data_IF_563493995109
#
_entry.id   IF_563493995109
#
_cell.length_a   1.000
_cell.length_b   1.000
_cell.length_c   1.000
_cell.angle_alpha   90.00
_cell.angle_beta   90.00
_cell.angle_gamma   90.00
#
_symmetry.space_group_name_H-M   'P 1'
#
loop_
_entity.id
_entity.type
_entity.pdbx_description
1 polymer ?
#
# COMPACT_ATOMS: atom_id res chain seq x y z
N UNK A 1 4.82 6.06 -26.06
CA UNK A 1 5.54 5.65 -24.60
C UNK A 1 5.50 6.22 -23.22
N UNK A 2 5.19 5.27 -22.48
CA UNK A 2 5.15 5.73 -21.11
C UNK A 2 7.08 6.18 -20.79
N UNK A 3 7.78 7.21 -20.22
CA UNK A 3 8.66 7.00 -19.98
C UNK A 3 8.63 7.23 -18.86
N UNK A 4 9.84 7.64 -17.92
CA UNK A 4 9.97 8.03 -16.74
C UNK A 4 10.16 9.87 -16.59
N UNK A 5 9.30 10.25 -15.75
CA UNK A 5 9.59 11.96 -15.87
C UNK A 5 10.91 11.77 -15.42
N UNK A 6 11.82 12.91 -16.03
CA UNK A 6 12.82 13.24 -15.58
C UNK A 6 13.16 14.12 -14.64
N UNK A 7 12.11 15.31 -14.23
CA UNK A 7 12.23 16.26 -13.20
C UNK A 7 11.30 16.17 -12.27
N UNK A 8 11.05 16.92 -11.30
CA UNK A 8 10.01 16.87 -10.45
C UNK A 8 8.96 17.70 -10.96
N UNK A 9 8.82 18.23 -11.90
CA UNK A 9 7.87 20.26 -12.90
C UNK A 9 7.54 18.48 -13.35
N UNK A 10 7.87 17.99 -14.17
CA UNK A 10 7.60 16.94 -14.90
C UNK A 10 6.41 15.81 -14.52
N UNK A 11 7.02 15.02 -13.18
CA UNK A 11 6.40 14.35 -12.54
C UNK A 11 4.97 14.78 -11.63
N UNK A 12 5.11 16.05 -11.53
CA UNK A 12 3.96 17.03 -11.22
C UNK A 12 3.01 17.32 -12.42
N UNK A 13 3.27 17.65 -13.60
CA UNK A 13 2.51 17.95 -14.81
C UNK A 13 2.12 16.48 -15.26
N UNK A 14 2.67 15.70 -14.84
CA UNK A 14 1.85 13.83 -15.36
C UNK A 14 1.37 13.69 -14.38
N UNK A 15 0.84 13.86 -13.11
CA UNK A 15 0.09 13.28 -12.10
C UNK A 15 -0.79 14.46 -12.28
N UNK A 16 -0.96 15.43 -12.68
CA UNK A 16 -2.24 16.30 -12.64
C UNK A 16 -3.18 15.94 -13.75
N UNK A 17 -2.30 15.79 -14.80
CA UNK A 17 -2.65 15.32 -15.83
C UNK A 17 -3.99 13.72 -15.61
N UNK A 18 -3.53 13.24 -14.53
CA UNK A 18 -4.81 12.25 -13.93
C UNK A 18 -5.26 12.38 -12.47
N UNK A 19 -5.10 13.60 -12.39
CA UNK A 19 -6.01 13.82 -11.13
C UNK A 19 -5.81 14.14 -10.10
N UNK A 20 -3.54 13.60 -9.97
CA UNK A 20 -3.02 13.28 -8.82
C UNK A 20 -2.45 14.89 -8.72
N UNK A 21 -1.89 14.85 -7.22
CA UNK A 21 -1.16 16.15 -6.72
C UNK A 21 0.02 15.24 -6.13
N UNK A 22 1.33 15.83 -6.67
CA UNK A 22 2.40 15.32 -5.24
C UNK A 22 2.67 16.38 -4.97
N UNK A 23 3.13 16.69 -3.46
CA UNK A 23 4.10 17.38 -2.72
C UNK A 23 5.01 17.32 -2.00
N UNK A 24 6.25 17.46 -2.83
CA UNK A 24 7.48 17.03 -2.28
C UNK A 24 8.17 18.15 -0.80
N UNK A 25 8.62 17.58 -0.09
CA UNK A 25 9.11 18.47 0.74
C UNK A 25 10.95 18.34 0.91
N UNK A 26 11.76 19.33 0.77
CA UNK A 26 12.94 19.56 0.86
C UNK A 26 14.15 19.67 1.86
N UNK A 27 14.79 19.45 2.42
CA UNK A 27 15.46 20.27 2.97
C UNK A 27 16.96 21.56 2.48
N UNK A 28 17.26 22.05 3.50
CA UNK A 28 18.31 22.98 2.68
C UNK A 28 19.01 22.86 1.52
N UNK A 29 19.60 21.45 2.15
CA UNK A 29 20.64 21.21 0.90
C UNK A 29 19.89 20.41 -0.28
N UNK A 30 18.50 21.02 -0.26
CA UNK A 30 18.02 20.00 -1.91
C UNK A 30 17.55 18.20 -1.20
N UNK A 31 17.50 18.16 -0.68
CA UNK A 31 17.41 16.52 -0.23
C UNK A 31 16.06 16.41 0.01
N UNK A 32 15.38 15.60 -1.33
CA UNK A 32 13.71 15.00 -0.62
C UNK A 32 13.85 14.48 0.86
N UNK A 33 13.33 14.92 1.57
CA UNK A 33 12.93 14.07 2.91
C UNK A 33 11.81 13.56 3.40
N UNK A 34 10.57 14.24 2.54
CA UNK A 34 9.30 13.79 2.16
C UNK A 34 8.30 14.31 0.84
N UNK A 35 7.66 13.28 0.75
CA UNK A 35 6.59 13.10 -0.13
C UNK A 35 5.64 12.26 0.07
N UNK A 36 4.51 13.60 -0.38
CA UNK A 36 2.90 13.11 -0.22
C UNK A 36 2.55 13.24 -1.95
N UNK A 37 1.21 11.65 -2.12
CA UNK A 37 0.33 11.80 -3.09
C UNK A 37 -1.04 12.06 -2.48
N UNK A 38 -1.71 13.06 -3.27
CA UNK A 38 -3.00 13.35 -3.12
C UNK A 38 -3.57 13.04 -4.25
N UNK A 39 -4.70 12.40 -3.76
CA UNK A 39 -5.75 12.03 -4.87
C UNK A 39 -6.87 13.30 -5.04
N UNK A 40 -7.25 13.91 -5.72
CA UNK A 40 -8.24 15.15 -5.47
C UNK A 40 -9.59 14.43 -5.96
N UNK A 41 -9.77 13.48 -7.07
CA UNK A 41 -11.14 13.10 -6.81
C UNK A 41 -11.72 12.29 -5.38
N UNK A 42 -10.89 11.79 -4.87
CA UNK A 42 -11.09 10.61 -3.59
C UNK A 42 -10.87 11.89 -2.54
N UNK A 43 -9.62 12.85 -2.51
CA UNK A 43 -9.94 13.46 -1.14
C UNK A 43 -9.12 12.83 -0.12
N UNK A 44 -8.67 12.07 -1.06
CA UNK A 44 -7.33 11.20 0.31
C UNK A 44 -5.68 12.06 -0.32
N UNK A 45 -5.11 11.77 1.02
CA UNK A 45 -3.23 11.60 0.99
C UNK A 45 -2.81 10.96 1.52
N UNK A 46 -1.63 10.54 0.78
CA UNK A 46 -1.03 9.46 1.27
C UNK A 46 0.78 9.61 1.12
N UNK A 47 0.89 9.54 2.51
CA UNK A 47 2.39 9.80 2.50
C UNK A 47 3.02 8.68 1.98
N UNK A 48 4.13 9.19 0.69
CA UNK A 48 5.19 7.91 0.04
C UNK A 48 5.34 6.64 0.72
N UNK A 49 5.87 7.08 1.86
CA UNK A 49 6.30 5.66 2.40
C UNK A 49 5.30 4.67 3.07
N UNK A 50 4.07 5.59 3.30
CA UNK A 50 2.74 4.15 3.60
C UNK A 50 2.25 3.40 2.11
N UNK A 51 2.99 4.10 1.24
CA UNK A 51 2.31 3.19 -0.68
C UNK A 51 3.67 2.47 -0.89
N UNK A 52 4.29 2.29 0.08
CA UNK A 52 5.45 1.05 -0.38
C UNK A 52 6.50 1.45 0.00
N UNK A 53 7.95 0.80 0.02
CA UNK A 53 9.44 0.97 -0.35
C UNK A 53 9.60 1.97 -1.91
N UNK A 54 8.85 1.85 -3.01
CA UNK A 54 9.30 2.44 -3.98
C UNK A 54 8.90 3.86 -4.19
N UNK A 55 7.80 4.18 -3.30
CA UNK A 55 7.42 5.38 -3.20
C UNK A 55 7.87 6.01 -2.23
N UNK A 56 8.95 5.89 -1.38
CA UNK A 56 9.42 6.65 -0.70
C UNK A 56 10.12 7.99 -1.20
N UNK A 57 10.63 8.91 -0.18
CA UNK A 57 11.28 10.28 -0.44
C UNK A 57 12.64 10.11 -0.95
N UNK A 58 13.26 8.90 -0.30
CA UNK A 58 14.38 8.45 -1.05
C UNK A 58 14.56 7.98 -2.36
N UNK A 59 13.97 7.15 -2.41
CA UNK A 59 13.88 6.57 -4.16
C UNK A 59 13.81 7.93 -5.17
N UNK A 60 12.94 8.55 -4.67
CA UNK A 60 12.77 9.68 -5.44
C UNK A 60 13.95 10.93 -5.54
N UNK A 61 14.43 11.10 -4.24
CA UNK A 61 15.93 11.26 -4.36
C UNK A 61 16.87 11.11 -5.08
N UNK A 62 16.92 9.92 -4.78
CA UNK A 62 18.34 8.80 -5.58
C UNK A 62 18.14 9.40 -7.22
N UNK A 63 16.81 9.19 -7.76
CA UNK A 63 16.20 8.91 -9.00
C UNK A 63 16.53 10.72 -9.53
N UNK A 64 15.80 11.37 -9.00
CA UNK A 64 16.44 12.83 -9.50
C UNK A 64 17.64 13.33 -9.44
N UNK A 65 18.61 12.56 -8.51
CA UNK A 65 19.82 13.37 -8.67
C UNK A 65 21.09 12.13 -9.45
N UNK A 66 20.15 11.34 -10.25
CA UNK A 66 21.04 10.28 -10.75
C UNK A 66 20.23 9.60 -11.82
N UNK A 67 19.99 10.82 -12.84
CA UNK A 67 18.51 9.80 -13.59
C UNK A 67 19.45 8.55 -14.47
N UNK A 68 20.43 8.28 -14.52
CA UNK A 68 21.18 7.01 -15.30
C UNK A 68 20.38 5.76 -14.43
N UNK A 69 20.58 5.41 -13.19
CA UNK A 69 19.85 5.01 -12.26
C UNK A 69 18.41 4.86 -11.90
N UNK A 70 17.67 4.08 -12.84
CA UNK A 70 15.96 4.48 -12.59
C UNK A 70 15.67 2.82 -11.36
N UNK A 71 15.36 3.59 -10.70
CA UNK A 71 14.82 2.65 -9.61
C UNK A 71 13.37 1.94 -9.84
N UNK A 72 12.31 3.11 -10.82
CA UNK A 72 11.16 2.87 -10.64
C UNK A 72 11.33 1.41 -12.14
N UNK A 73 12.42 1.23 -12.33
CA UNK A 73 12.53 -0.06 -13.39
C UNK A 73 12.57 -1.49 -12.17
N UNK A 74 12.68 -1.48 -11.26
CA UNK A 74 13.42 -2.39 -10.07
C UNK A 74 11.74 -2.86 -10.22
N UNK A 75 11.65 -4.47 -10.62
CA UNK A 75 10.21 -5.20 -10.60
C UNK A 75 9.90 -5.67 -9.26
N UNK A 76 11.36 -5.61 -8.53
CA UNK A 76 10.94 -6.53 -6.88
C UNK A 76 10.09 -5.14 -5.92
N UNK A 77 9.97 -3.88 -6.42
CA UNK A 77 10.01 -3.01 -5.86
C UNK A 77 8.17 -2.59 -6.05
N UNK A 78 8.16 -3.00 -7.43
CA UNK A 78 6.85 -2.24 -8.33
C UNK A 78 5.80 -3.42 -8.47
N UNK A 79 6.52 -4.66 -8.53
CA UNK A 79 5.73 -5.94 -9.40
C UNK A 79 6.23 -5.72 -11.17
N UNK A 80 6.22 -6.87 -11.87
CA UNK A 80 5.92 -6.92 -13.05
C UNK A 80 4.77 -6.19 -13.96
N UNK A 81 4.93 -5.09 -14.49
CA UNK A 81 3.81 -4.33 -14.91
C UNK A 81 2.97 -4.82 -16.17
N UNK A 82 3.14 -6.48 -16.73
CA UNK A 82 2.82 -7.64 -17.07
C UNK A 82 1.72 -8.08 -16.45
N UNK A 83 0.84 -7.36 -15.95
CA UNK A 83 -0.28 -7.89 -15.59
C UNK A 83 -0.85 -8.85 -16.54
N UNK A 84 -0.18 -9.98 -16.89
CA UNK A 84 -0.89 -11.14 -17.99
C UNK A 84 -2.33 -11.02 -17.28
N UNK A 85 -3.40 -10.92 -18.73
CA UNK A 85 -4.71 -11.00 -18.42
C UNK A 85 -4.61 -12.39 -17.65
N UNK A 86 -5.03 -13.14 -16.75
CA UNK A 86 -5.34 -14.41 -15.65
C UNK A 86 -6.66 -14.49 -15.99
N UNK A 87 -7.30 -14.88 -17.22
CA UNK A 87 -8.57 -15.25 -17.43
C UNK A 87 -8.19 -16.36 -17.13
N UNK A 88 -9.45 -16.29 -15.66
CA UNK A 88 -9.92 -17.43 -14.76
C UNK A 88 -11.25 -17.07 -14.63
N UNK A 89 -12.26 -17.92 -14.40
CA UNK A 89 -11.95 -19.64 -14.46
C UNK A 89 -13.12 -20.19 -15.77
N UNK A 90 -12.69 -21.38 -16.48
CA UNK A 90 -13.88 -22.04 -17.01
C UNK A 90 -13.25 -23.86 -16.97
N UNK A 91 -13.78 -24.52 -16.33
CA UNK A 91 -14.16 -25.83 -16.18
C UNK A 91 -13.63 -26.64 -17.85
N UNK A 92 -12.49 -27.71 -17.47
CA UNK A 92 -12.30 -29.11 -17.93
C UNK A 92 -13.26 -29.86 -19.41
N UNK A 93 -12.29 -30.92 -19.80
CA UNK A 93 -12.25 -32.28 -19.36
C UNK A 93 -10.79 -33.07 -19.43
N UNK A 94 -10.78 -34.09 -18.91
CA UNK A 94 -10.37 -35.43 -18.86
C UNK A 94 -8.72 -35.99 -19.49
N UNK A 95 -7.94 -36.71 -19.17
CA UNK A 95 -8.31 -38.35 -18.61
C UNK A 95 -6.98 -38.68 -17.69
N UNK A 96 -7.21 -38.90 -16.55
CA UNK A 96 -6.84 -40.53 -16.14
C UNK A 96 -5.36 -41.21 -15.60
N UNK A 97 -5.23 -40.73 -14.26
CA UNK A 97 -4.76 -42.68 -14.02
C UNK A 97 -4.42 -42.24 -12.06
N UNK A 98 -4.44 -43.31 -11.69
CA UNK A 98 -4.53 -43.72 -10.31
C UNK A 98 -4.82 -43.55 -8.99
N UNK A 99 -5.62 -44.27 -8.40
CA UNK A 99 -5.94 -44.73 -7.12
C UNK A 99 -6.41 -43.75 -6.03
N UNK A 100 -7.31 -44.18 -5.06
CA UNK A 100 -8.01 -43.84 -4.03
C UNK A 100 -7.87 -42.92 -3.20
N UNK A 101 -8.91 -42.53 -2.69
CA UNK A 101 -9.55 -42.06 -1.41
C UNK A 101 -10.85 -40.88 -1.49
N UNK A 102 -12.40 -42.44 -1.23
CA UNK A 102 -13.35 -41.84 -1.03
C UNK A 102 -13.43 -40.50 0.28
N UNK A 103 -14.66 -39.31 -0.52
CA UNK A 103 -15.54 -39.00 0.35
C UNK A 103 -15.49 -37.73 0.89
N UNK A 104 -16.17 -36.96 0.81
CA UNK A 104 -17.19 -35.98 1.39
C UNK A 104 -17.23 -35.07 2.68
N UNK A 105 -16.86 -33.99 2.45
CA UNK A 105 -16.73 -32.56 3.05
C UNK A 105 -17.53 -31.45 2.65
N UNK A 106 -17.90 -31.25 0.85
CA UNK A 106 -18.34 -29.91 0.64
C UNK A 106 -19.73 -29.89 1.05
N UNK A 107 -20.59 -30.68 1.75
CA UNK A 107 -22.24 -30.60 2.34
C UNK A 107 -22.20 -29.58 3.93
N UNK A 108 -20.88 -29.73 4.33
CA UNK A 108 -20.83 -28.87 5.75
C UNK A 108 -20.73 -27.54 5.68
N UNK A 109 -20.58 -26.80 5.30
CA UNK A 109 -19.67 -25.28 5.29
C UNK A 109 -20.91 -24.25 5.26
N UNK A 110 -22.38 -24.78 4.83
CA UNK A 110 -22.84 -24.19 4.57
C UNK A 110 -24.15 -24.18 6.17
N UNK A 111 -23.94 -25.36 7.06
CA UNK A 111 -25.10 -25.44 8.25
C UNK A 111 -24.05 -24.09 9.42
N UNK A 112 -22.63 -24.28 9.28
CA UNK A 112 -22.17 -23.26 10.21
C UNK A 112 -22.18 -21.88 10.80
N UNK A 113 -22.90 -21.45 9.76
CA UNK A 113 -23.59 -19.56 9.24
C UNK A 113 -24.19 -19.17 10.30
N UNK A 114 -25.35 -20.13 11.11
CA UNK A 114 -26.32 -20.14 11.73
C UNK A 114 -26.32 -19.97 13.20
N UNK A 115 -24.93 -20.55 14.23
CA UNK A 115 -24.66 -20.60 15.42
C UNK A 115 -23.47 -20.43 16.41
N UNK A 116 -23.58 -19.22 16.46
CA UNK A 116 -23.50 -18.41 17.67
C UNK A 116 -22.36 -17.44 17.92
N UNK A 117 -23.62 -16.15 18.18
CA UNK A 117 -22.99 -15.26 18.70
C UNK A 117 -22.64 -15.64 20.48
N UNK A 118 -21.96 -15.50 21.10
CA UNK A 118 -21.20 -15.02 22.63
C UNK A 118 -19.90 -15.38 22.42
N UNK A 119 -19.44 -14.19 23.13
CA UNK A 119 -18.43 -14.54 23.83
C UNK A 119 -16.39 -14.05 23.55
N UNK A 120 -16.32 -12.95 23.80
CA UNK A 120 -15.24 -12.31 24.39
C UNK A 120 -13.51 -13.27 23.92
N UNK A 121 -13.13 -12.46 22.57
CA UNK A 121 -11.61 -12.59 22.91
C UNK A 121 -11.20 -10.97 22.16
N UNK A 122 -11.04 -10.27 23.23
CA UNK A 122 -10.62 -8.69 22.82
C UNK A 122 -8.64 -9.05 22.88
N UNK A 123 -8.76 -9.29 21.59
CA UNK A 123 -7.24 -8.49 20.93
C UNK A 123 -7.21 -8.03 19.90
N UNK A 124 -8.05 -7.14 19.68
CA UNK A 124 -7.96 -5.98 18.75
C UNK A 124 -6.59 -5.41 19.16
N UNK A 125 -5.49 -5.99 18.55
CA UNK A 125 -3.74 -5.38 19.08
C UNK A 125 -4.08 -3.87 18.31
N UNK A 126 -4.90 -3.77 16.91
CA UNK A 126 -4.96 -1.84 16.61
C UNK A 126 -5.53 -1.48 17.47
N UNK A 127 -7.01 -1.62 18.60
CA UNK A 127 -7.47 -1.15 19.10
C UNK A 127 -5.73 -0.69 20.29
N UNK A 128 -5.57 -1.96 20.72
CA UNK A 128 -4.64 -1.31 22.17
C UNK A 128 -3.31 -0.15 20.91
N UNK A 129 -3.27 -0.42 20.11
CA UNK A 129 -2.00 0.10 19.44
C UNK A 129 -2.63 1.84 19.64
N UNK A 130 -3.75 2.07 19.29
CA UNK A 130 -4.74 3.13 19.12
C UNK A 130 -4.85 3.65 20.68
N UNK A 131 -4.60 3.35 21.25
CA UNK A 131 -5.36 3.97 22.79
C UNK A 131 -3.69 4.29 23.54
N UNK A 132 -3.49 3.52 23.09
CA UNK A 132 -1.53 3.96 23.47
C UNK A 132 -0.56 5.11 22.83
N UNK A 133 -1.05 5.39 21.23
CA UNK A 133 -1.05 6.38 20.63
C UNK A 133 -1.96 8.02 21.46
N UNK A 134 -3.46 7.72 21.68
CA UNK A 134 -3.70 8.33 22.18
C UNK A 134 -3.57 8.87 23.72
N UNK A 135 -3.05 7.86 24.53
CA UNK A 135 -1.94 8.47 25.79
C UNK A 135 -0.87 9.05 26.00
N UNK A 136 -0.11 8.94 24.56
CA UNK A 136 1.31 9.81 24.25
C UNK A 136 0.81 11.32 24.14
N UNK A 137 -0.36 11.21 23.45
CA UNK A 137 -0.85 12.94 22.65
C UNK A 137 -0.81 13.73 24.36
N UNK A 138 -1.85 12.76 24.85
CA UNK A 138 -2.11 13.43 26.16
C UNK A 138 -0.60 14.06 27.19
N UNK A 139 -0.21 13.10 27.43
CA UNK A 139 0.93 13.12 28.14
C UNK A 139 2.24 14.43 27.98
N UNK A 140 1.96 14.57 26.41
CA UNK A 140 3.20 15.84 25.67
C UNK A 140 2.31 16.93 25.93
N UNK A 141 1.03 17.33 25.81
CA UNK A 141 -0.07 18.63 26.09
C UNK A 141 0.18 18.50 27.46
N UNK A 142 0.36 17.90 28.50
CA UNK A 142 0.20 18.24 29.99
C UNK A 142 1.33 18.85 30.65
N UNK A 143 2.33 18.11 29.47
CA UNK A 143 4.29 18.72 30.41
C UNK A 143 4.70 19.93 29.74
N UNK A 144 3.51 20.86 29.18
CA UNK A 144 3.47 22.73 28.66
C UNK A 144 3.09 23.60 29.25
N UNK A 145 2.67 22.84 30.42
CA UNK A 145 2.03 24.13 31.29
C UNK A 145 2.08 23.49 33.02
N UNK A 146 3.59 24.38 33.21
CA UNK A 146 3.75 25.30 34.44
C UNK A 146 4.15 26.49 34.17
N UNK A 147 4.21 27.31 35.01
CA UNK A 147 4.11 28.95 34.74
C UNK A 147 5.48 29.78 34.98
#
# INVERSE_FOLDING_TARGET
MRTSPNTEKELRQRLEEQSLRVVIRKNDNGRIYGITFIDDERGVAFNGSRLGKGYSANVFNAYFSNPAHNPFLDETLYGSPSVHLEQSPTVQPSQQNTEESDNFVDELIEDVIKGSFTSTGNDDWKEAAWQRKLRRQSKVNLRRRKH
#
